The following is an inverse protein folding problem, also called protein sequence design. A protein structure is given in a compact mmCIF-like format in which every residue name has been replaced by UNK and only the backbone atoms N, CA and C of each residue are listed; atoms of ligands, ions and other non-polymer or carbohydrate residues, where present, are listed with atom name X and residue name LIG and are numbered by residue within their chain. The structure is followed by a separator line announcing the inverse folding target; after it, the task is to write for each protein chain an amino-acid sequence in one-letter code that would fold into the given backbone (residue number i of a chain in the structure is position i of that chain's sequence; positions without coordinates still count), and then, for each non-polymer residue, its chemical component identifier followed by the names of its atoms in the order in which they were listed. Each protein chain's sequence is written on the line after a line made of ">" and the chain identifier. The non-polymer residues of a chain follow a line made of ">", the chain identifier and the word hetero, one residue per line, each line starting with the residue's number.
data_IF_791652915018
#
_entry.id   IF_791652915018
#
_cell.length_a   1.000
_cell.length_b   1.000
_cell.length_c   1.000
_cell.angle_alpha   90.00
_cell.angle_beta   90.00
_cell.angle_gamma   90.00
#
_symmetry.space_group_name_H-M   'P 1'
#
loop_
_entity.id
_entity.type
_entity.pdbx_description
1 polymer ?
#
# COMPACT_ATOMS: atom_id res chain seq x y z
N UNK A 1 10.27 -6.17 -8.33
CA UNK A 1 9.43 -5.42 -9.04
C UNK A 1 9.51 -4.11 -8.03
N UNK A 2 9.01 -2.86 -8.74
CA UNK A 2 9.41 -1.51 -7.63
C UNK A 2 7.57 -1.37 -6.25
N UNK A 3 8.37 -0.98 -5.19
CA UNK A 3 7.23 -0.65 -4.31
C UNK A 3 6.49 0.41 -5.21
N UNK A 4 4.92 0.58 -4.65
CA UNK A 4 4.17 1.67 -5.22
C UNK A 4 4.42 2.91 -4.35
N UNK A 5 5.08 2.67 -3.63
CA UNK A 5 5.45 3.62 -2.20
C UNK A 5 7.03 3.69 -1.93
N UNK A 6 7.59 4.72 -1.06
CA UNK A 6 8.73 4.77 -0.46
C UNK A 6 8.89 4.80 0.50
N UNK A 7 9.83 4.90 1.69
CA UNK A 7 9.83 5.16 2.83
C UNK A 7 9.41 7.28 3.06
N UNK A 8 9.99 7.53 1.48
CA UNK A 8 10.17 9.18 1.46
C UNK A 8 8.71 9.79 1.20
N UNK A 9 8.05 8.60 0.82
CA UNK A 9 6.40 9.13 0.82
C UNK A 9 5.59 9.00 2.01
N UNK A 10 5.85 7.93 2.74
CA UNK A 10 5.38 7.75 4.00
C UNK A 10 5.56 8.58 4.74
N UNK A 11 6.80 9.13 4.88
CA UNK A 11 7.34 10.10 5.77
C UNK A 11 6.11 11.79 5.07
N UNK A 12 6.35 11.85 3.82
CA UNK A 12 5.33 12.96 3.24
C UNK A 12 3.71 12.98 3.44
N UNK A 13 3.60 11.73 3.71
CA UNK A 13 2.00 11.29 3.40
C UNK A 13 1.07 11.26 4.81
N UNK A 14 2.59 10.84 5.92
CA UNK A 14 1.77 10.85 7.17
C UNK A 14 2.48 11.47 8.08
N UNK A 15 3.87 10.58 8.72
CA UNK A 15 4.34 11.60 9.14
C UNK A 15 5.92 10.92 9.34
N UNK A 16 6.67 11.73 10.25
CA UNK A 16 8.08 11.14 10.18
C UNK A 16 8.77 10.28 11.28
N UNK A 17 9.90 8.95 10.75
CA UNK A 17 9.39 7.76 11.31
C UNK A 17 10.74 7.58 12.17
N UNK A 18 10.94 6.86 12.71
CA UNK A 18 12.07 6.62 14.36
C UNK A 18 13.08 5.80 13.16
N UNK A 19 13.93 5.80 13.98
CA UNK A 19 15.36 4.82 12.82
C UNK A 19 14.84 3.50 12.43
N UNK A 20 14.16 2.65 13.68
CA UNK A 20 14.15 1.25 13.57
C UNK A 20 12.88 1.04 12.77
N UNK A 21 11.66 2.14 13.23
CA UNK A 21 10.75 2.41 12.28
C UNK A 21 10.56 1.95 10.74
N UNK A 22 11.74 2.41 10.38
CA UNK A 22 12.04 2.81 8.91
C UNK A 22 12.63 1.38 8.19
N UNK A 23 13.38 0.85 8.84
CA UNK A 23 13.38 -0.70 8.36
C UNK A 23 12.45 -1.52 7.89
N UNK A 24 11.42 -1.22 9.28
CA UNK A 24 10.39 -2.15 9.31
C UNK A 24 9.39 -1.71 8.38
N UNK A 25 9.58 -0.35 7.75
CA UNK A 25 8.90 -0.04 6.89
C UNK A 25 9.20 -0.18 5.59
N UNK A 26 10.13 -0.05 5.37
CA UNK A 26 10.55 -0.75 4.16
C UNK A 26 10.19 -2.20 3.32
N UNK A 27 10.29 -2.89 4.81
CA UNK A 27 9.75 -4.24 4.46
C UNK A 27 8.29 -4.68 4.62
N UNK A 28 7.45 -3.56 5.07
CA UNK A 28 5.82 -3.14 4.47
C UNK A 28 5.51 -3.04 3.29
N UNK A 29 6.18 -1.86 2.85
CA UNK A 29 6.21 -0.97 1.64
C UNK A 29 5.93 -2.78 0.68
N UNK A 30 7.12 -3.67 0.54
CA UNK A 30 7.40 -4.34 -0.09
C UNK A 30 6.45 -5.20 -0.22
N UNK A 31 6.10 -5.95 1.02
CA UNK A 31 4.76 -6.99 1.37
C UNK A 31 3.47 -6.33 0.70
N UNK A 32 3.27 -5.35 1.49
CA UNK A 32 1.84 -4.40 0.70
C UNK A 32 2.00 -4.12 -0.57
N UNK A 33 3.12 -3.56 -1.46
CA UNK A 33 2.82 -3.71 -2.77
C UNK A 33 2.54 -5.01 -3.72
N UNK A 34 3.13 -6.23 -3.24
CA UNK A 34 3.33 -7.71 -3.25
C UNK A 34 1.47 -7.51 -3.45
N UNK A 35 1.10 -7.31 -2.17
CA UNK A 35 -0.45 -7.79 -1.80
C UNK A 35 -1.37 -7.13 -2.46
N UNK A 36 -1.15 -6.25 -3.14
CA UNK A 36 -1.96 -4.93 -3.58
C UNK A 36 -2.17 -5.73 -5.10
N UNK A 37 -0.89 -5.97 -5.49
CA UNK A 37 -0.74 -6.90 -6.52
C UNK A 37 -1.66 -8.18 -6.85
N UNK A 38 -1.33 -9.14 -5.84
CA UNK A 38 -2.18 -10.01 -5.68
C UNK A 38 -3.87 -10.14 -5.75
N UNK A 39 -4.08 -8.92 -4.72
CA UNK A 39 -5.50 -8.86 -5.09
C UNK A 39 -6.17 -8.11 -6.06
N UNK A 40 -4.96 -7.60 -6.82
CA UNK A 40 -5.73 -6.57 -8.22
C UNK A 40 -6.03 -7.50 -9.48
N UNK A 41 -4.98 -8.98 -9.40
CA UNK A 41 -4.82 -9.98 -10.42
C UNK A 41 -5.88 -10.88 -9.89
N UNK A 42 -6.86 -10.77 -8.71
CA UNK A 42 -8.02 -11.81 -8.24
C UNK A 42 -8.89 -11.30 -9.13
N UNK A 43 -9.17 -9.88 -9.62
CA UNK A 43 -10.17 -9.25 -10.17
C UNK A 43 -10.04 -9.10 -11.91
N UNK A 44 -8.71 -9.80 -11.90
CA UNK A 44 -8.70 -9.38 -13.69
C UNK A 44 -7.44 -8.26 -14.00
N UNK A 45 -7.13 -7.98 -12.92
CA UNK A 45 -6.11 -6.01 -13.10
C UNK A 45 -4.93 -6.49 -13.28
N UNK A 46 -4.07 -5.85 -14.24
CA UNK A 46 -2.87 -5.75 -14.23
C UNK A 46 -2.49 -4.39 -13.45
N UNK A 47 -2.62 -4.30 -12.33
CA UNK A 47 -1.77 -2.75 -11.24
C UNK A 47 -0.62 -1.98 -12.32
N UNK A 48 0.22 -2.88 -12.55
CA UNK A 48 1.48 -2.26 -12.66
C UNK A 48 1.57 -1.86 -13.89
N UNK A 49 0.58 -2.21 -14.92
CA UNK A 49 -0.35 -1.89 -15.99
C UNK A 49 -0.75 -0.68 -15.91
N UNK A 50 -1.66 -0.46 -14.95
CA UNK A 50 -2.70 0.79 -14.80
C UNK A 50 -1.80 2.26 -14.21
N UNK A 51 -1.25 1.50 -13.09
CA UNK A 51 0.14 2.47 -12.47
C UNK A 51 1.05 3.46 -13.44
N UNK A 52 1.23 2.47 -14.38
CA UNK A 52 1.99 3.16 -15.44
C UNK A 52 1.61 4.21 -16.53
N UNK A 53 0.22 3.93 -16.98
CA UNK A 53 -0.92 4.72 -17.50
C UNK A 53 -1.92 5.77 -17.26
N UNK A 54 -1.89 5.26 -16.02
CA UNK A 54 -2.91 6.24 -15.17
C UNK A 54 -1.92 7.29 -14.44
N UNK A 55 -1.65 8.75 -14.38
CA UNK A 55 -0.99 9.12 -13.00
C UNK A 55 -2.16 9.25 -12.07
N UNK A 56 -2.96 9.24 -12.39
CA UNK A 56 -4.05 9.72 -11.02
C UNK A 56 -4.41 8.53 -10.03
N UNK A 57 -4.16 6.97 -11.32
CA UNK A 57 -4.87 5.89 -10.41
C UNK A 57 -3.20 5.85 -9.82
N UNK A 58 -2.21 6.29 -10.24
CA UNK A 58 -0.76 6.00 -9.58
C UNK A 58 -0.77 6.66 -7.92
N UNK A 59 -1.01 7.58 -8.04
CA UNK A 59 -1.36 8.81 -7.24
C UNK A 59 -2.06 7.75 -6.23
N UNK A 60 -3.29 6.92 -6.26
CA UNK A 60 -4.03 6.76 -5.75
C UNK A 60 -3.63 5.45 -4.74
N UNK A 61 -2.97 4.14 -5.69
CA UNK A 61 -2.24 3.33 -5.27
C UNK A 61 -0.98 3.31 -4.21
N UNK A 62 -0.26 4.83 -4.51
CA UNK A 62 0.62 5.48 -3.58
C UNK A 62 0.23 5.75 -2.26
N UNK A 63 -0.91 6.26 -2.36
CA UNK A 63 -1.48 6.62 -0.98
C UNK A 63 -1.99 5.26 -0.39
N UNK A 64 -2.79 4.58 -1.01
CA UNK A 64 -3.45 3.36 -0.77
C UNK A 64 -2.33 2.73 -0.08
N UNK A 65 -0.49 2.57 -0.40
CA UNK A 65 0.14 1.48 -0.23
C UNK A 65 0.59 2.43 1.50
N UNK A 66 0.60 3.72 1.51
CA UNK A 66 1.02 4.74 2.81
C UNK A 66 0.05 4.05 3.89
N UNK A 67 -1.44 3.96 3.65
CA UNK A 67 -2.05 4.22 4.94
C UNK A 67 -1.89 2.61 4.98
N UNK A 68 -1.50 1.81 4.70
CA UNK A 68 -2.29 0.15 5.05
C UNK A 68 -0.69 -0.22 5.52
N UNK A 69 0.44 0.65 5.25
CA UNK A 69 1.93 1.02 6.07
C UNK A 69 1.78 1.20 7.10
N UNK A 70 1.08 2.60 7.00
CA UNK A 70 0.89 3.63 8.63
C UNK A 70 0.06 2.50 9.18
N UNK A 71 -1.27 1.90 8.85
CA UNK A 71 -1.96 1.21 9.94
C UNK A 71 -1.46 -0.05 10.63
N UNK A 72 -0.40 -0.32 9.89
CA UNK A 72 0.35 -1.64 10.10
C UNK A 72 1.42 -1.34 11.36
N UNK A 73 2.18 -0.26 10.99
CA UNK A 73 2.70 0.23 11.48
C UNK A 73 2.27 0.64 13.34
N UNK A 74 1.26 1.22 13.14
CA UNK A 74 0.58 1.89 14.27
C UNK A 74 -0.28 0.99 15.27
N UNK A 75 -0.29 -0.51 14.56
CA UNK A 75 -0.46 -1.60 14.75
C UNK A 75 0.50 -2.72 15.59
N UNK A 76 0.85 -2.28 17.02
CA UNK A 76 1.97 -2.96 17.47
C UNK A 76 2.00 -4.28 17.75
N UNK A 77 0.93 -5.06 17.45
CA UNK A 77 1.21 -6.71 17.65
C UNK A 77 0.68 -6.84 16.62
N UNK A 78 0.31 -8.45 15.85
CA UNK A 78 0.46 -8.96 15.15
C UNK A 78 -0.63 -9.55 14.88
N UNK A 79 -1.85 -9.01 15.32
CA UNK A 79 -3.38 -9.19 15.26
C UNK A 79 -3.87 -9.09 14.39
N UNK A 80 -3.53 -7.95 13.65
CA UNK A 80 -4.32 -7.18 12.22
C UNK A 80 -3.82 -7.98 11.13
N UNK A 81 -4.44 -8.83 10.78
CA UNK A 81 -3.35 -9.55 9.22
C UNK A 81 -3.34 -8.18 7.95
N UNK A 82 -2.13 -8.07 7.61
CA UNK A 82 -1.87 -7.00 6.85
C UNK A 82 -2.84 -7.15 5.46
N UNK A 83 -3.09 -8.65 5.27
CA UNK A 83 -3.87 -9.10 4.13
C UNK A 83 -5.31 -8.18 4.26
N UNK A 84 -6.08 -8.25 5.19
CA UNK A 84 -7.34 -7.94 5.69
C UNK A 84 -7.14 -6.37 5.38
N UNK A 85 -6.32 -6.04 5.90
CA UNK A 85 -6.08 -3.93 5.78
C UNK A 85 -6.02 -4.10 4.31
N UNK A 86 -5.21 -4.77 3.67
CA UNK A 86 -4.82 -4.65 2.06
C UNK A 86 -6.07 -5.09 1.47
N UNK A 87 -7.22 -5.49 1.63
CA UNK A 87 -8.38 -5.96 1.32
C UNK A 87 -9.19 -5.14 0.73
N UNK A 88 -9.46 -4.58 2.44
CA UNK A 88 -9.92 -3.27 2.68
C UNK A 88 -10.06 -1.93 2.12
N UNK A 89 -8.81 -1.47 1.63
CA UNK A 89 -8.70 -0.58 1.33
C UNK A 89 -8.67 -0.65 -0.35
N UNK A 90 -7.95 -2.00 -0.78
CA UNK A 90 -8.58 -2.60 -2.41
C UNK A 90 -9.94 -2.28 -2.90
N UNK A 91 -10.37 -2.81 -2.00
CA UNK A 91 -12.22 -2.91 -1.99
C UNK A 91 -12.89 -1.10 -2.40
N UNK A 92 -11.75 -0.64 -1.32
CA UNK A 92 -12.13 0.81 -1.96
C UNK A 92 -12.18 1.47 -2.72
N UNK A 93 -11.16 1.19 -3.43
CA UNK A 93 -10.26 1.81 -4.75
C UNK A 93 -11.41 0.98 -5.96
N UNK A 94 -10.89 0.09 -6.08
CA UNK A 94 -11.57 -0.75 -7.26
C UNK A 94 -13.07 -0.76 -7.07
N UNK A 95 -14.37 -0.85 -6.08
CA UNK A 95 -15.47 -0.97 -6.67
C UNK A 95 -16.17 0.29 -5.53
N UNK A 96 -15.45 1.15 -4.67
CA UNK A 96 -16.05 2.71 -4.18
C UNK A 96 -16.07 2.92 -4.70
N UNK A 97 -15.72 3.15 -6.39
CA UNK A 97 -15.29 4.40 -6.93
C UNK A 97 -16.78 4.73 -8.09
N UNK A 98 -17.74 3.96 -7.92
CA UNK A 98 -18.98 3.94 -8.79
C UNK A 98 -19.90 4.24 -8.06
#
# INVERSE_FOLDING_TARGET
>A
MENFATVEDLKKLWRALKFDEEKRAEALLEVVSHSLRVEAKKVGKDLDGLVATDPSFAMVVKSVTVDVVARTLMTSTDQEPMTQVAESALGYSFSGSY
#
